data_IF_805954914556
#
_entry.id   IF_805954914556
#
_cell.length_a   1.000
_cell.length_b   1.000
_cell.length_c   1.000
_cell.angle_alpha   90.00
_cell.angle_beta   90.00
_cell.angle_gamma   90.00
#
_symmetry.space_group_name_H-M   'P 1'
#
loop_
_entity.id
_entity.type
_entity.pdbx_description
1 polymer ?
#
# COMPACT_ATOMS: atom_id res chain seq x y z
N UNK A 1 48.48 15.51 52.38
CA UNK A 1 46.79 15.97 51.95
C UNK A 1 46.89 16.82 50.36
N UNK A 2 46.66 15.52 49.76
CA UNK A 2 46.58 16.09 47.80
C UNK A 2 45.49 15.92 47.22
N UNK A 3 44.91 17.38 46.75
CA UNK A 3 43.53 17.18 46.51
C UNK A 3 43.25 17.38 44.93
N UNK A 4 43.81 15.82 44.17
CA UNK A 4 43.76 15.57 42.82
C UNK A 4 42.03 16.97 42.48
N UNK A 5 41.74 17.29 41.25
CA UNK A 5 40.53 17.96 40.98
C UNK A 5 39.78 17.25 40.71
N UNK A 6 38.30 17.08 40.32
CA UNK A 6 37.29 15.88 39.56
C UNK A 6 37.85 15.64 38.25
N UNK A 7 37.94 14.59 37.88
CA UNK A 7 37.83 14.08 36.73
C UNK A 7 36.36 14.30 35.98
N UNK A 8 36.54 14.71 34.76
CA UNK A 8 35.39 14.93 34.14
C UNK A 8 34.44 13.57 33.58
N UNK A 9 33.31 13.99 33.71
CA UNK A 9 31.95 12.72 33.41
C UNK A 9 32.25 13.11 32.19
N UNK A 10 32.38 11.56 31.20
CA UNK A 10 32.32 11.73 29.77
C UNK A 10 30.64 11.16 29.79
N UNK A 11 30.26 12.55 28.86
CA UNK A 11 28.99 12.45 28.54
C UNK A 11 28.80 11.21 27.18
N UNK A 12 28.75 10.22 27.55
CA UNK A 12 28.59 9.20 26.47
C UNK A 12 27.70 9.51 25.99
N UNK A 13 27.87 9.80 24.63
CA UNK A 13 26.79 9.70 23.30
C UNK A 13 26.83 8.29 22.70
N UNK A 14 25.02 7.99 23.37
CA UNK A 14 24.34 6.90 23.28
C UNK A 14 24.67 6.65 21.28
N UNK A 15 25.93 5.79 20.85
CA UNK A 15 25.21 5.65 19.79
C UNK A 15 24.12 4.71 19.56
N UNK A 16 23.11 4.55 19.10
CA UNK A 16 21.91 3.47 18.70
C UNK A 16 22.63 2.15 18.29
N UNK A 17 23.16 1.02 18.88
CA UNK A 17 23.68 -0.30 18.66
C UNK A 17 22.09 -1.22 18.36
N UNK A 18 21.70 -1.52 16.89
CA UNK A 18 20.66 -2.58 16.69
C UNK A 18 21.32 -3.45 17.43
N UNK A 19 20.12 -3.73 18.35
CA UNK A 19 20.46 -5.44 18.97
C UNK A 19 20.47 -6.30 17.75
N UNK A 20 21.59 -7.15 17.89
CA UNK A 20 21.84 -8.13 17.07
C UNK A 20 20.21 -9.11 16.81
N UNK A 21 19.99 -9.55 15.73
CA UNK A 21 18.62 -10.22 15.90
C UNK A 21 19.59 -11.41 16.40
N UNK A 22 18.78 -12.31 17.52
CA UNK A 22 18.96 -13.76 17.60
C UNK A 22 19.19 -14.60 16.05
N UNK A 23 20.57 -15.13 16.05
CA UNK A 23 20.47 -16.33 14.96
C UNK A 23 19.12 -16.44 14.83
N UNK A 24 18.52 -16.71 13.47
CA UNK A 24 17.36 -16.99 12.96
C UNK A 24 17.65 -18.32 12.57
N UNK A 25 16.72 -19.62 12.71
CA UNK A 25 16.82 -20.86 12.38
C UNK A 25 15.67 -20.71 11.10
N UNK A 26 15.60 -21.32 10.22
CA UNK A 26 14.79 -21.83 9.16
C UNK A 26 13.59 -22.42 9.41
N UNK A 27 13.31 -23.11 10.63
CA UNK A 27 12.47 -24.08 11.28
C UNK A 27 11.94 -22.53 12.46
N UNK A 28 12.43 -21.68 12.75
CA UNK A 28 11.58 -20.70 13.80
C UNK A 28 10.07 -20.01 13.46
N UNK A 29 9.04 -20.20 14.35
CA UNK A 29 7.94 -20.20 14.13
C UNK A 29 7.66 -18.81 13.38
N UNK A 30 6.89 -18.27 12.56
CA UNK A 30 6.65 -16.91 11.67
C UNK A 30 6.16 -16.19 12.41
N UNK A 31 5.93 -16.32 13.86
CA UNK A 31 5.59 -15.00 14.88
C UNK A 31 7.08 -14.27 15.21
N UNK A 32 7.89 -14.70 14.91
CA UNK A 32 9.53 -14.28 15.20
C UNK A 32 9.89 -13.33 13.71
N UNK A 33 9.32 -13.48 12.64
CA UNK A 33 9.41 -12.17 11.22
C UNK A 33 8.37 -11.17 11.69
N UNK A 34 9.56 -10.03 11.62
CA UNK A 34 9.15 -8.80 11.62
C UNK A 34 8.27 -8.35 10.98
N UNK A 35 7.01 -8.05 11.69
CA UNK A 35 5.61 -7.61 10.58
C UNK A 35 4.97 -8.89 10.69
N UNK A 36 4.72 -9.62 11.23
CA UNK A 36 3.72 -11.14 11.62
C UNK A 36 3.88 -10.73 13.15
N UNK A 37 2.71 -10.03 13.56
CA UNK A 37 1.61 -10.56 15.00
C UNK A 37 1.29 -11.73 15.15
N UNK A 38 0.56 -11.74 16.39
CA UNK A 38 0.04 -12.77 16.93
C UNK A 38 -1.34 -13.00 16.18
N UNK A 39 -2.34 -12.38 15.69
CA UNK A 39 -3.32 -12.27 14.70
C UNK A 39 -2.70 -12.66 13.18
N UNK A 40 -1.47 -12.37 12.43
CA UNK A 40 -1.05 -12.64 11.13
C UNK A 40 -0.05 -13.95 11.29
N UNK A 41 0.33 -14.56 12.26
CA UNK A 41 0.81 -15.83 12.84
C UNK A 41 -0.21 -16.90 12.72
N UNK A 42 -1.64 -16.67 13.81
CA UNK A 42 -2.76 -17.42 13.36
C UNK A 42 -3.38 -17.39 12.04
N UNK A 43 -2.83 -16.33 10.81
CA UNK A 43 -3.57 -16.57 9.58
C UNK A 43 -2.66 -17.35 8.94
N UNK A 44 -1.58 -17.48 9.25
CA UNK A 44 -0.47 -18.04 8.29
C UNK A 44 -0.71 -19.81 9.08
N UNK A 45 -0.75 -19.93 9.94
CA UNK A 45 -1.11 -21.19 10.46
C UNK A 45 -1.98 -21.83 9.87
N UNK A 46 -3.17 -20.89 9.96
CA UNK A 46 -4.80 -21.71 9.13
C UNK A 46 -4.00 -21.96 7.64
N UNK A 47 -3.45 -21.41 6.71
CA UNK A 47 -3.23 -20.98 5.51
C UNK A 47 -1.70 -22.57 5.55
N UNK A 48 -1.49 -23.42 6.51
CA UNK A 48 -0.24 -23.96 6.53
C UNK A 48 1.18 -23.21 6.50
N UNK A 49 1.33 -22.52 6.85
CA UNK A 49 2.56 -21.71 6.82
C UNK A 49 3.00 -21.43 8.65
N UNK A 50 4.05 -22.98 8.67
CA UNK A 50 4.44 -22.23 10.13
C UNK A 50 5.56 -21.84 10.87
N UNK A 51 6.85 -22.26 9.90
CA UNK A 51 8.33 -21.66 10.03
C UNK A 51 8.29 -20.59 8.99
N UNK A 52 9.16 -20.00 9.36
CA UNK A 52 10.48 -19.55 7.96
C UNK A 52 10.46 -19.81 6.52
N UNK A 53 10.68 -20.88 6.75
CA UNK A 53 11.49 -22.26 6.03
C UNK A 53 9.83 -21.65 4.91
N UNK A 54 8.65 -21.92 5.10
CA UNK A 54 7.46 -22.66 4.14
C UNK A 54 7.13 -20.78 3.99
N UNK A 55 7.57 -19.85 4.54
CA UNK A 55 7.34 -18.24 3.98
C UNK A 55 8.05 -18.18 2.77
N UNK A 56 9.15 -18.64 2.51
CA UNK A 56 10.30 -18.50 1.64
C UNK A 56 10.10 -19.18 0.44
N UNK A 57 8.97 -20.62 0.33
CA UNK A 57 8.76 -21.04 -0.34
C UNK A 57 7.06 -20.89 -0.81
N UNK A 58 7.08 -19.71 -0.44
CA UNK A 58 5.47 -19.08 -0.79
C UNK A 58 5.57 -18.62 -2.10
N UNK A 59 6.17 -19.00 -3.64
CA UNK A 59 5.66 -17.99 -4.34
C UNK A 59 4.89 -17.27 -5.39
N UNK A 60 4.79 -16.10 -5.61
CA UNK A 60 4.07 -15.58 -5.70
C UNK A 60 2.79 -15.88 -7.12
N UNK A 61 1.47 -15.94 -6.87
CA UNK A 61 1.16 -16.82 -7.90
C UNK A 61 0.52 -15.95 -9.02
N UNK A 62 0.99 -14.69 -8.74
CA UNK A 62 1.04 -14.07 -9.99
C UNK A 62 1.98 -12.54 -10.20
N UNK A 63 2.61 -12.15 -11.03
CA UNK A 63 3.78 -11.34 -10.70
C UNK A 63 3.00 -10.09 -11.83
N UNK A 64 2.92 -8.78 -11.32
CA UNK A 64 2.10 -7.60 -11.78
C UNK A 64 2.98 -6.61 -12.31
N UNK A 65 3.02 -6.70 -13.45
CA UNK A 65 4.07 -5.44 -14.46
C UNK A 65 3.13 -4.25 -14.30
N UNK A 66 3.75 -3.52 -13.48
CA UNK A 66 3.30 -1.89 -13.11
C UNK A 66 4.13 -1.21 -13.69
N UNK A 67 5.19 -1.56 -14.47
CA UNK A 67 6.38 -0.52 -15.01
C UNK A 67 6.03 0.10 -16.46
N UNK A 68 4.83 -0.45 -16.91
CA UNK A 68 3.39 0.42 -18.38
C UNK A 68 2.73 1.00 -17.81
N UNK A 69 3.01 2.21 -18.00
CA UNK A 69 1.83 3.46 -18.02
C UNK A 69 1.13 3.79 -18.78
N UNK A 70 0.38 3.00 -19.79
CA UNK A 70 -0.90 3.77 -20.68
C UNK A 70 -0.85 4.82 -20.57
N UNK A 71 -1.46 5.48 -21.74
CA UNK A 71 -2.23 6.86 -21.49
C UNK A 71 -3.74 6.15 -21.19
N UNK A 72 -4.57 7.50 -20.76
CA UNK A 72 -6.06 6.99 -20.48
C UNK A 72 -6.63 6.45 -21.64
N UNK A 73 -6.39 7.21 -23.20
CA UNK A 73 -6.97 7.10 -24.45
C UNK A 73 -6.36 5.99 -25.10
N UNK A 74 -5.15 5.20 -24.27
CA UNK A 74 -5.07 4.01 -25.02
C UNK A 74 -4.95 2.65 -24.38
N UNK A 75 -6.31 2.64 -23.18
CA UNK A 75 -6.77 2.02 -22.67
C UNK A 75 -7.83 0.76 -23.23
N UNK A 76 -7.80 -0.22 -22.82
CA UNK A 76 -9.40 -1.08 -23.37
C UNK A 76 -9.89 -1.94 -22.48
N UNK A 77 -11.45 -2.34 -22.54
CA UNK A 77 -11.97 -2.23 -21.58
C UNK A 77 -11.67 -3.65 -20.94
N UNK A 78 -12.00 -4.35 -19.47
CA UNK A 78 -11.72 -5.92 -19.33
C UNK A 78 -10.16 -5.98 -18.81
N UNK A 79 -9.14 -5.08 -19.45
CA UNK A 79 -7.65 -5.27 -19.09
C UNK A 79 -7.40 -4.65 -17.63
N UNK A 80 -6.25 -5.44 -16.44
CA UNK A 80 -5.95 -4.68 -15.81
C UNK A 80 -4.50 -3.48 -16.25
N UNK A 81 -4.76 -2.33 -15.78
CA UNK A 81 -4.02 -1.06 -16.30
C UNK A 81 -3.41 -0.28 -14.84
N UNK A 82 -1.92 -0.10 -14.89
CA UNK A 82 -1.62 1.48 -14.28
C UNK A 82 -2.25 2.14 -15.02
N UNK A 83 -2.24 3.56 -14.63
CA UNK A 83 -2.19 4.83 -15.33
C UNK A 83 -1.86 5.62 -14.38
N UNK A 84 -1.26 6.90 -14.79
CA UNK A 84 -1.06 8.26 -13.97
C UNK A 84 -1.30 9.09 -14.07
N UNK A 85 -2.08 10.21 -13.44
CA UNK A 85 -2.69 11.36 -13.66
C UNK A 85 -2.92 12.43 -12.24
N UNK A 86 -3.84 13.40 -12.24
CA UNK A 86 -4.07 14.22 -11.39
C UNK A 86 -5.36 14.21 -11.41
N UNK A 87 -5.56 13.95 -9.96
CA UNK A 87 -6.94 14.11 -9.48
C UNK A 87 -7.92 15.85 -10.20
N UNK A 88 -8.99 15.59 -10.53
CA UNK A 88 -9.93 16.95 -11.23
C UNK A 88 -10.91 17.31 -10.06
N UNK A 89 -11.66 16.34 -9.41
CA UNK A 89 -12.80 16.52 -8.90
C UNK A 89 -13.08 14.88 -7.74
N UNK A 90 -13.14 15.12 -6.57
CA UNK A 90 -13.87 13.41 -5.80
C UNK A 90 -14.79 14.53 -5.58
N UNK A 91 -15.75 13.09 -5.49
CA UNK A 91 -17.07 13.78 -4.58
C UNK A 91 -17.38 12.10 -3.95
N UNK A 92 -17.94 12.53 -3.07
CA UNK A 92 -18.19 11.35 -1.72
C UNK A 92 -19.80 11.89 -1.57
N UNK A 93 -20.35 10.72 -1.91
CA UNK A 93 -21.99 10.73 -1.70
C UNK A 93 -22.14 9.08 -1.14
N UNK A 94 -23.08 9.27 0.14
CA UNK A 94 -24.04 8.25 0.48
C UNK A 94 -25.34 7.49 -0.43
N UNK A 95 -25.50 6.68 -0.54
CA UNK A 95 -26.17 6.28 -1.58
C UNK A 95 -27.53 5.24 -0.66
N UNK A 96 -28.34 4.55 -1.17
CA UNK A 96 -29.17 3.71 -0.65
C UNK A 96 -28.55 2.56 0.25
N UNK A 97 -28.94 2.01 1.18
CA UNK A 97 -28.92 0.89 2.47
C UNK A 97 -27.56 1.70 2.99
N UNK A 98 -27.04 2.51 3.10
CA UNK A 98 -26.22 3.08 4.02
C UNK A 98 -24.84 3.07 3.74
N UNK A 99 -24.79 2.51 2.28
CA UNK A 99 -23.34 2.57 1.38
C UNK A 99 -22.98 3.73 0.96
N UNK A 100 -21.68 4.34 0.89
CA UNK A 100 -20.86 5.04 0.54
C UNK A 100 -20.43 5.27 -0.81
N UNK A 101 -20.43 5.92 -1.74
CA UNK A 101 -19.73 5.55 -2.95
C UNK A 101 -18.58 7.10 -3.30
N UNK A 102 -17.44 7.00 -3.54
CA UNK A 102 -16.35 8.04 -3.47
C UNK A 102 -15.94 7.15 -5.18
N UNK A 103 -16.31 9.21 -5.65
CA UNK A 103 -15.95 8.90 -7.19
C UNK A 103 -15.20 10.14 -7.17
N UNK A 104 -13.86 10.03 -8.17
CA UNK A 104 -13.03 10.68 -8.38
C UNK A 104 -12.60 11.07 -10.08
N UNK A 105 -12.21 11.90 -10.86
CA UNK A 105 -11.72 11.93 -11.83
C UNK A 105 -10.40 12.07 -11.84
N UNK A 106 -10.12 11.26 -12.44
CA UNK A 106 -7.80 11.08 -12.98
C UNK A 106 -8.25 11.76 -14.21
N UNK A 107 -7.35 12.58 -14.56
CA UNK A 107 -6.70 13.11 -15.99
C UNK A 107 -5.70 12.70 -15.87
N UNK A 108 -5.07 12.65 -17.18
CA UNK A 108 -3.71 12.60 -17.89
C UNK A 108 -3.63 13.79 -19.26
N UNK A 109 -2.09 13.12 -19.84
CA UNK A 109 -2.13 14.27 -20.49
C UNK A 109 -3.11 14.02 -22.09
N UNK A 110 -3.90 12.99 -22.06
CA UNK A 110 -4.83 12.79 -23.67
C UNK A 110 -5.75 12.26 -23.23
N UNK A 111 -6.31 11.98 -22.08
CA UNK A 111 -7.68 11.73 -21.84
C UNK A 111 -7.96 11.70 -19.99
N UNK A 112 -9.38 11.06 -19.80
CA UNK A 112 -9.81 11.40 -18.01
C UNK A 112 -10.98 9.94 -17.90
N UNK A 113 -10.83 9.74 -16.99
CA UNK A 113 -11.30 8.44 -16.21
C UNK A 113 -11.67 8.78 -15.05
N UNK A 114 -12.96 7.90 -14.72
CA UNK A 114 -13.42 7.53 -13.05
C UNK A 114 -12.78 6.26 -12.38
N UNK A 115 -12.07 6.76 -11.14
CA UNK A 115 -12.44 5.74 -10.27
C UNK A 115 -12.96 5.71 -9.14
N UNK A 116 -13.67 4.93 -9.09
CA UNK A 116 -15.21 4.56 -8.02
C UNK A 116 -14.70 3.80 -6.73
N UNK A 117 -14.98 4.03 -5.16
CA UNK A 117 -14.43 3.08 -4.11
C UNK A 117 -15.97 3.01 -3.53
N UNK A 118 -16.17 1.90 -3.12
CA UNK A 118 -17.47 1.65 -2.32
C UNK A 118 -16.83 1.51 -1.11
N UNK A 119 -18.03 2.11 -0.23
CA UNK A 119 -18.07 2.12 1.34
C UNK A 119 -16.23 2.78 1.95
N UNK A 120 -16.24 3.35 1.14
CA UNK A 120 -14.13 3.86 1.95
C UNK A 120 -14.24 5.39 1.73
N UNK A 121 -15.15 5.73 2.61
CA UNK A 121 -15.11 7.39 2.51
C UNK A 121 -13.66 7.85 2.79
N UNK A 122 -12.78 7.20 3.09
CA UNK A 122 -11.66 7.89 3.91
C UNK A 122 -10.48 8.25 2.91
N UNK A 123 -10.93 7.55 1.51
CA UNK A 123 -10.07 7.42 -0.01
C UNK A 123 -10.66 8.95 -0.42
N UNK A 124 -12.13 9.45 -0.44
CA UNK A 124 -12.34 10.70 -0.85
C UNK A 124 -11.20 11.95 -0.11
N UNK A 125 -11.15 11.63 1.26
CA UNK A 125 -10.74 12.32 2.11
C UNK A 125 -9.22 12.67 1.82
N UNK A 126 -8.79 11.41 1.61
CA UNK A 126 -7.19 11.31 1.21
C UNK A 126 -6.59 12.36 0.00
N UNK A 127 -7.87 11.55 -1.07
CA UNK A 127 -7.22 12.20 -2.39
C UNK A 127 -7.64 13.70 -2.57
N UNK A 128 -8.46 13.96 -1.67
CA UNK A 128 -9.03 15.63 -1.49
C UNK A 128 -7.67 16.19 -1.00
N UNK A 129 -6.85 16.03 -0.22
CA UNK A 129 -6.21 16.71 0.16
C UNK A 129 -4.62 15.99 -0.39
N UNK A 130 -4.57 15.07 -1.38
CA UNK A 130 -3.33 14.69 -2.06
C UNK A 130 -2.98 15.92 -3.35
N UNK A 131 -1.97 16.43 -3.33
CA UNK A 131 -1.07 17.31 -4.75
C UNK A 131 -0.56 16.58 -5.23
N UNK A 132 -0.47 16.85 -6.56
CA UNK A 132 -0.07 16.51 -7.35
C UNK A 132 -0.45 15.18 -8.31
N UNK A 133 0.29 14.17 -8.76
CA UNK A 133 -0.30 12.86 -9.67
C UNK A 133 -0.33 11.82 -8.91
N UNK A 134 -1.29 10.86 -8.99
CA UNK A 134 -1.13 9.81 -8.61
C UNK A 134 -1.43 8.79 -9.26
N UNK A 135 -0.43 7.51 -8.96
CA UNK A 135 -0.70 5.91 -9.63
C UNK A 135 -2.01 5.51 -9.07
N UNK A 136 -2.79 5.18 -10.28
CA UNK A 136 -3.47 4.50 -10.07
C UNK A 136 -3.84 3.19 -10.89
N UNK A 137 -4.07 1.93 -10.39
CA UNK A 137 -4.03 0.84 -10.83
C UNK A 137 -5.46 -0.30 -9.94
N UNK A 138 -6.16 -0.62 -11.16
CA UNK A 138 -7.23 -1.93 -11.60
C UNK A 138 -7.82 -1.99 -12.55
N UNK A 139 -8.60 -3.02 -12.74
CA UNK A 139 -9.50 -3.18 -13.97
C UNK A 139 -10.01 -2.56 -15.17
N UNK A 140 -9.86 -2.05 -15.83
CA UNK A 140 -10.48 -0.90 -16.64
C UNK A 140 -12.00 -1.43 -17.09
N UNK A 141 -12.76 -0.89 -16.63
CA UNK A 141 -14.31 -0.73 -17.58
C UNK A 141 -14.61 0.58 -18.27
N UNK A 142 -15.76 0.27 -19.40
CA UNK A 142 -16.37 1.06 -19.75
C UNK A 142 -17.48 1.29 -19.27
N UNK A 143 -17.74 2.08 -18.86
CA UNK A 143 -19.51 2.83 -18.92
C UNK A 143 -19.85 3.49 -19.68
N UNK A 144 -20.40 3.61 -20.99
CA UNK A 144 -20.72 4.34 -22.26
C UNK A 144 -18.89 4.77 -22.52
N UNK A 145 -19.00 6.03 -22.77
CA UNK A 145 -18.13 6.85 -23.42
C UNK A 145 -16.86 6.93 -22.79
N UNK A 146 -17.16 6.87 -21.14
CA UNK A 146 -16.17 6.93 -19.74
C UNK A 146 -15.46 5.40 -19.47
N UNK A 147 -13.87 5.67 -19.28
CA UNK A 147 -13.38 4.12 -18.75
C UNK A 147 -13.32 4.61 -17.13
N UNK A 148 -13.23 3.68 -16.17
CA UNK A 148 -14.02 3.78 -15.31
C UNK A 148 -12.83 1.95 -14.60
N UNK A 149 -12.43 2.68 -13.22
CA UNK A 149 -12.04 1.68 -12.16
C UNK A 149 -12.57 1.49 -11.28
N UNK A 150 -12.99 0.44 -10.63
CA UNK A 150 -13.82 0.15 -9.28
C UNK A 150 -12.55 -0.41 -8.42
N UNK A 151 -13.09 0.55 -6.98
CA UNK A 151 -12.13 -0.53 -6.38
C UNK A 151 -10.49 -0.14 -6.20
N UNK A 152 -9.72 0.94 -7.38
CA UNK A 152 -8.40 0.41 -7.77
C UNK A 152 -7.68 0.94 -6.82
N UNK A 153 -6.65 0.30 -6.50
CA UNK A 153 -5.30 0.59 -5.65
C UNK A 153 -4.41 2.27 -6.26
N UNK A 154 -4.75 2.72 -4.98
CA UNK A 154 -3.79 4.08 -5.80
C UNK A 154 -2.31 4.58 -4.56
N UNK A 155 -1.66 5.23 -5.31
CA UNK A 155 -0.32 5.78 -4.06
C UNK A 155 -0.60 7.18 -5.05
#
# INVERSE_FOLDING_TARGET
MKNSPPKPVDKGVSFWRPVPLPPRSLQDETQYLKGVGPRGALALKKAGIETIQDVLKLIPRRYEDRTNLPTISELQPGVWATVRGRIRRVESRPVKNGMTVVKATLKDAKGAMALTWFNQPWVGSALQKHEGEIVAYGQVKATGFVFEMSNPEWE
#
